data_IF_309651901707
#
_entry.id   IF_309651901707
#
_cell.length_a   1.000
_cell.length_b   1.000
_cell.length_c   1.000
_cell.angle_alpha   90.00
_cell.angle_beta   90.00
_cell.angle_gamma   90.00
#
_symmetry.space_group_name_H-M   'P 1'
#
loop_
_entity.id
_entity.type
_entity.pdbx_description
1 polymer ?
#
# COMPACT_ATOMS: atom_id res chain seq x y z
N UNK A 1 6.84 -1.64 7.77
CA UNK A 1 5.92 -0.32 7.31
C UNK A 1 4.61 -1.02 6.54
N UNK A 2 5.34 -1.21 5.00
CA UNK A 2 4.99 -1.38 4.21
C UNK A 2 3.31 -2.30 4.18
N UNK A 3 3.74 -3.94 4.84
CA UNK A 3 2.75 -4.67 4.86
C UNK A 3 1.65 -4.34 5.76
N UNK A 4 1.45 -3.69 6.75
CA UNK A 4 0.31 -2.86 7.59
C UNK A 4 -0.11 -2.01 6.97
N UNK A 5 0.71 -1.10 6.09
CA UNK A 5 -0.17 -0.48 5.63
C UNK A 5 -1.26 -0.32 4.06
N UNK A 6 0.05 -1.23 3.22
CA UNK A 6 -0.97 -2.14 2.55
C UNK A 6 -1.99 -3.21 2.81
N UNK A 7 -1.89 -3.61 4.13
CA UNK A 7 -3.55 -4.43 4.67
C UNK A 7 -4.44 -3.27 4.81
N UNK A 8 -4.36 -2.11 5.25
CA UNK A 8 -5.51 -1.07 5.67
C UNK A 8 -5.98 -0.89 3.89
N UNK A 9 -5.15 -0.85 2.97
CA UNK A 9 -5.87 -0.81 1.58
C UNK A 9 -6.55 -1.51 1.28
N UNK A 10 -6.24 -2.43 1.31
CA UNK A 10 -7.26 -3.62 1.16
C UNK A 10 -8.34 -4.00 1.70
N UNK A 11 -8.23 -3.88 2.96
CA UNK A 11 -9.48 -3.68 3.66
C UNK A 11 -10.54 -2.48 3.31
N UNK A 12 -9.98 -1.24 2.68
CA UNK A 12 -11.03 -0.17 2.24
C UNK A 12 -11.30 -0.94 0.67
N UNK A 13 -10.62 -1.74 -0.21
CA UNK A 13 -10.55 -1.90 -1.57
C UNK A 13 -11.53 -3.02 -1.18
N UNK A 14 -11.53 -3.86 -0.19
CA UNK A 14 -12.87 -5.50 0.11
C UNK A 14 -14.01 -4.47 0.68
N UNK A 15 -14.24 -3.32 1.18
CA UNK A 15 -15.40 -2.53 1.58
C UNK A 15 -15.06 -3.24 3.33
N UNK A 16 -14.09 -3.56 3.50
CA UNK A 16 -14.30 -3.59 5.17
C UNK A 16 -13.98 -2.46 5.98
N UNK A 17 -13.71 -1.17 5.39
CA UNK A 17 -13.85 -0.05 6.08
C UNK A 17 -13.90 1.11 5.55
N UNK A 18 -14.27 1.88 5.77
CA UNK A 18 -14.69 3.48 4.59
C UNK A 18 -13.44 4.38 4.48
N UNK A 19 -13.11 4.70 3.68
CA UNK A 19 -12.79 6.12 3.01
C UNK A 19 -12.34 6.80 4.27
N UNK A 20 -13.16 7.51 4.97
CA UNK A 20 -13.03 7.87 6.18
C UNK A 20 -11.74 7.09 7.37
N UNK A 21 -12.20 5.95 7.48
CA UNK A 21 -11.46 5.14 8.48
C UNK A 21 -9.73 5.01 7.79
N UNK A 22 -9.84 4.66 6.67
CA UNK A 22 -8.21 5.14 5.61
C UNK A 22 -7.56 5.92 6.13
N UNK A 23 -8.35 7.37 5.57
CA UNK A 23 -7.73 8.36 5.75
C UNK A 23 -7.65 8.76 7.60
N UNK A 24 -7.89 8.34 8.67
CA UNK A 24 -7.62 8.70 9.74
C UNK A 24 -6.34 7.16 10.49
N UNK A 25 -6.54 6.53 9.67
CA UNK A 25 -5.18 5.14 9.76
C UNK A 25 -3.84 5.81 9.26
N UNK A 26 -4.10 6.42 8.22
CA UNK A 26 -2.90 7.43 7.53
C UNK A 26 -2.42 8.39 8.17
N UNK A 27 -3.22 8.89 8.66
CA UNK A 27 -2.94 10.13 9.33
C UNK A 27 -2.47 10.11 10.28
N UNK A 28 -2.78 9.14 11.27
CA UNK A 28 -2.41 8.61 12.50
C UNK A 28 -1.36 7.54 12.67
N UNK A 29 -0.98 7.47 11.55
CA UNK A 29 0.36 6.77 11.92
C UNK A 29 1.20 7.27 10.22
N UNK A 30 1.02 8.33 10.23
CA UNK A 30 1.92 8.86 9.03
C UNK A 30 3.40 9.51 9.65
N UNK A 31 3.72 9.38 11.17
CA UNK A 31 5.15 10.07 11.69
C UNK A 31 6.02 8.85 11.56
N UNK A 32 5.13 7.28 12.29
CA UNK A 32 5.30 5.94 12.35
C UNK A 32 5.96 5.35 10.66
N UNK A 33 5.62 6.08 9.60
CA UNK A 33 5.48 5.34 8.51
C UNK A 33 6.79 6.18 8.36
N UNK A 34 6.99 7.51 8.36
CA UNK A 34 8.22 8.26 8.12
C UNK A 34 9.36 7.74 9.10
N UNK A 35 8.98 7.42 10.56
CA UNK A 35 10.32 6.87 11.34
C UNK A 35 10.85 5.68 10.91
N UNK A 36 9.67 4.98 9.78
CA UNK A 36 10.11 3.78 9.89
C UNK A 36 11.05 3.08 8.83
N UNK A 37 11.95 4.32 7.82
CA UNK A 37 12.60 4.00 6.91
C UNK A 37 12.41 3.67 5.88
N UNK A 38 10.98 3.20 5.80
CA UNK A 38 10.72 1.86 4.76
C UNK A 38 10.49 3.03 3.47
N UNK A 39 11.69 3.30 2.67
CA UNK A 39 11.16 4.34 1.51
C UNK A 39 9.84 3.75 0.65
N UNK A 40 9.39 2.58 0.38
CA UNK A 40 8.13 2.23 0.16
C UNK A 40 6.91 2.51 0.88
N UNK A 41 6.87 2.35 1.92
CA UNK A 41 5.75 2.56 2.46
C UNK A 41 5.94 4.24 2.51
N UNK A 42 6.43 4.85 2.40
CA UNK A 42 6.69 6.26 2.94
C UNK A 42 6.38 6.70 1.75
N UNK A 43 6.93 6.20 0.07
CA UNK A 43 6.62 6.71 -0.90
C UNK A 43 4.71 6.34 -1.25
N UNK A 44 4.45 5.16 -0.64
CA UNK A 44 2.57 4.66 -0.63
C UNK A 44 1.79 5.82 0.04
N UNK A 45 2.46 6.16 1.17
CA UNK A 45 1.53 7.00 2.36
C UNK A 45 1.59 8.19 1.44
N UNK A 46 2.22 8.92 0.93
CA UNK A 46 2.87 10.66 0.07
C UNK A 46 1.92 10.35 -1.04
N UNK A 47 1.23 9.02 -1.80
CA UNK A 47 0.58 9.19 -2.52
C UNK A 47 -0.88 8.95 -2.33
N UNK A 48 -0.84 8.18 -1.34
CA UNK A 48 -2.35 8.21 -0.49
C UNK A 48 -2.74 9.07 0.29
N UNK A 49 -1.98 10.38 0.61
CA UNK A 49 -1.85 11.67 0.98
C UNK A 49 -2.51 12.42 -0.11
N UNK A 50 -2.05 12.20 -1.35
CA UNK A 50 -2.31 13.28 -2.90
C UNK A 50 -3.47 13.21 -3.23
N UNK A 51 -3.84 11.60 -3.58
CA UNK A 51 -5.10 11.23 -4.05
C UNK A 51 -6.05 11.86 -2.70
N UNK A 52 -6.59 11.87 -1.65
CA UNK A 52 -7.16 12.15 -0.31
C UNK A 52 -7.03 13.49 -0.44
N UNK A 53 -6.11 14.22 -0.41
CA UNK A 53 -6.22 16.04 -0.55
C UNK A 53 -7.19 16.06 -2.06
N UNK A 54 -6.65 15.73 -3.25
CA UNK A 54 -7.16 15.96 -4.67
C UNK A 54 -8.59 15.52 -4.90
N UNK A 55 -9.17 14.32 -3.45
CA UNK A 55 -10.97 13.56 -3.38
C UNK A 55 -11.43 14.73 -2.47
N UNK A 56 -10.94 15.14 -1.80
CA UNK A 56 -11.53 16.35 -0.64
C UNK A 56 -11.23 17.21 -1.84
N UNK A 57 -10.52 17.79 -2.42
CA UNK A 57 -11.29 19.07 -3.56
C UNK A 57 -12.17 18.93 -4.78
N UNK A 58 -11.96 17.78 -4.62
CA UNK A 58 -12.93 17.06 -6.10
C UNK A 58 -12.07 17.22 -7.18
N UNK A 59 -10.95 16.87 -7.52
CA UNK A 59 -10.37 17.07 -8.50
C UNK A 59 -10.37 15.27 -8.82
N UNK A 60 -10.56 15.20 -7.44
CA UNK A 60 -11.02 13.10 -8.53
C UNK A 60 -11.58 12.81 -7.62
N UNK A 61 -12.82 11.62 -8.30
CA UNK A 61 -13.68 11.17 -7.93
C UNK A 61 -13.24 9.81 -6.98
N UNK A 62 -14.26 8.95 -6.31
CA UNK A 62 -13.61 8.53 -5.21
C UNK A 62 -13.66 6.70 -6.24
N UNK A 63 -14.32 6.80 -7.47
CA UNK A 63 -13.55 5.66 -8.16
C UNK A 63 -12.17 5.91 -9.19
N UNK A 64 -12.06 7.44 -9.20
CA UNK A 64 -10.17 7.30 -9.46
C UNK A 64 -9.88 6.88 -8.45
N UNK A 65 -9.89 7.16 -7.29
CA UNK A 65 -9.21 7.21 -5.95
C UNK A 65 -9.11 5.51 -5.83
N UNK A 66 -10.03 4.71 -6.35
CA UNK A 66 -9.79 3.41 -6.07
C UNK A 66 -9.01 2.88 -7.14
N UNK A 67 -9.05 3.22 -8.16
CA UNK A 67 -8.07 2.67 -9.63
C UNK A 67 -6.36 2.80 -9.37
N UNK A 68 -6.15 4.39 -8.28
CA UNK A 68 -4.92 4.33 -8.01
C UNK A 68 -4.58 3.38 -6.75
N UNK A 69 -5.41 3.42 -5.68
CA UNK A 69 -5.28 2.74 -5.09
C UNK A 69 -5.07 0.68 -5.24
N UNK A 70 -5.58 0.38 -6.50
CA UNK A 70 -5.57 -0.93 -6.77
C UNK A 70 -4.07 -1.12 -7.77
N UNK A 71 -3.64 0.01 -8.72
CA UNK A 71 -2.66 0.25 -9.26
C UNK A 71 -1.65 0.28 -8.24
N UNK A 72 -1.58 0.89 -7.41
CA UNK A 72 -0.32 0.96 -6.18
C UNK A 72 -0.49 -0.73 -5.38
N UNK A 73 -0.94 -1.48 -5.09
CA UNK A 73 -0.92 -2.48 -4.33
C UNK A 73 -0.36 -3.67 -5.63
N UNK A 74 -0.71 -3.37 -6.99
CA UNK A 74 0.09 -3.75 -7.88
C UNK A 74 1.49 -3.78 -7.94
N UNK A 75 1.72 -2.38 -7.81
CA UNK A 75 3.49 -1.67 -8.57
C UNK A 75 4.13 -2.53 -6.78
N UNK A 76 3.48 -2.51 -6.05
CA UNK A 76 4.28 -3.41 -4.60
C UNK A 76 3.53 -4.74 -4.56
N UNK A 77 2.55 -5.47 -5.48
CA UNK A 77 3.31 -6.73 -5.33
C UNK A 77 4.43 -7.49 -5.87
N UNK A 78 5.32 -7.40 -4.54
CA UNK A 78 6.58 -8.47 -4.65
C UNK A 78 5.88 -9.79 -4.63
N UNK A 79 6.13 -10.50 -6.34
CA UNK A 79 5.83 -12.14 -6.35
C UNK A 79 6.77 -12.68 -5.29
N UNK A 80 6.57 -13.45 -4.74
CA UNK A 80 6.91 -14.19 -3.75
C UNK A 80 8.08 -15.09 -4.35
N UNK A 81 9.23 -14.74 -4.44
CA UNK A 81 10.23 -15.48 -5.02
C UNK A 81 10.72 -15.98 -4.41
N UNK A 82 9.94 -17.65 -4.07
CA UNK A 82 10.35 -18.98 -3.28
C UNK A 82 11.80 -19.22 -3.30
N UNK A 83 12.33 -18.78 -2.69
CA UNK A 83 13.92 -19.74 -2.53
C UNK A 83 13.54 -20.85 -2.35
N UNK A 84 13.17 -21.96 -3.42
CA UNK A 84 13.88 -23.45 -3.02
C UNK A 84 15.47 -23.52 -3.43
N UNK A 85 16.16 -23.09 -2.26
CA UNK A 85 17.72 -23.66 -1.97
C UNK A 85 17.79 -25.64 -2.23
N UNK A 86 18.57 -25.34 -3.07
CA UNK A 86 19.31 -26.70 -3.15
C UNK A 86 18.76 -27.84 -3.56
N UNK A 87 19.22 -28.95 -4.43
CA UNK A 87 20.20 -29.45 -4.19
C UNK A 87 20.79 -29.84 -5.49
N UNK A 88 22.09 -29.69 -5.61
CA UNK A 88 23.25 -30.30 -6.20
C UNK A 88 23.56 -31.64 -6.16
N UNK A 89 23.25 -32.70 -7.38
CA UNK A 89 23.51 -34.18 -7.19
C UNK A 89 24.19 -34.14 -8.65
N UNK A 90 25.31 -34.23 -8.54
CA UNK A 90 26.91 -34.80 -9.15
C UNK A 90 26.29 -35.99 -10.03
N UNK A 91 26.97 -35.63 -11.22
CA UNK A 91 27.77 -36.56 -12.19
C UNK A 91 27.67 -38.07 -11.38
N UNK A 92 26.79 -39.35 -12.51
CA UNK A 92 27.34 -40.39 -12.94
C UNK A 92 26.62 -40.52 -14.14
#
# INVERSE_FOLDING_TARGET
>A
MRQELRQQILLYLNGHCTLRYLESWVLSNLQRILDSGDEEAIEMANLIDADLVELGEGLVDEKTLLEHLESLLSRYETIPLASSQTESRDIM
#
